data_IF_644753758885
#
_entry.id   IF_644753758885
#
_cell.length_a   1.000
_cell.length_b   1.000
_cell.length_c   1.000
_cell.angle_alpha   90.00
_cell.angle_beta   90.00
_cell.angle_gamma   90.00
#
_symmetry.space_group_name_H-M   'P 1'
#
loop_
_entity.id
_entity.type
_entity.pdbx_description
1 polymer ?
#
# COMPACT_ATOMS: atom_id res chain seq x y z
N UNK A 1 8.43 -4.22 16.87
CA UNK A 1 7.97 -3.49 16.24
C UNK A 1 7.91 -3.40 14.73
N UNK A 2 7.38 -3.51 13.87
CA UNK A 2 7.51 -3.23 12.51
C UNK A 2 7.62 -2.08 12.55
N UNK A 3 8.31 -0.85 12.01
CA UNK A 3 7.91 0.51 11.56
C UNK A 3 8.10 0.86 10.60
N UNK A 4 7.18 1.63 10.01
CA UNK A 4 6.64 2.14 8.90
C UNK A 4 7.00 3.01 8.30
N UNK A 5 8.02 3.31 7.64
CA UNK A 5 8.68 4.38 7.06
C UNK A 5 7.73 5.00 5.72
N UNK A 6 7.65 6.01 5.67
CA UNK A 6 6.78 6.95 4.29
C UNK A 6 7.94 7.30 3.91
N UNK A 7 7.85 7.17 2.50
CA UNK A 7 8.92 7.55 1.66
C UNK A 7 8.23 8.10 0.32
N UNK A 8 8.83 9.81 -0.33
CA UNK A 8 8.76 9.64 -1.60
C UNK A 8 9.88 9.11 -2.38
N UNK A 9 9.66 7.98 -3.82
CA UNK A 9 10.49 7.44 -4.70
C UNK A 9 10.51 8.60 -6.01
N UNK A 10 12.54 8.92 -5.84
CA UNK A 10 12.36 10.06 -6.83
C UNK A 10 13.56 9.47 -7.37
N UNK A 11 13.62 10.07 -8.96
CA UNK A 11 15.22 9.61 -9.67
C UNK A 11 15.91 8.25 -9.11
N UNK A 12 15.33 6.65 -8.66
CA UNK A 12 15.79 6.13 -8.40
C UNK A 12 15.92 5.66 -6.48
N UNK A 13 15.90 6.71 -6.13
CA UNK A 13 16.03 6.51 -4.49
C UNK A 13 14.69 7.23 -3.80
N UNK A 14 14.47 6.09 -2.74
CA UNK A 14 13.21 6.34 -1.41
C UNK A 14 13.96 7.19 -0.34
N UNK A 15 13.49 8.49 -0.71
CA UNK A 15 13.64 9.41 0.74
C UNK A 15 12.83 9.62 1.42
N UNK A 16 12.99 9.31 2.79
CA UNK A 16 12.13 9.03 3.87
C UNK A 16 11.50 10.40 4.29
N UNK A 17 10.11 10.89 4.55
CA UNK A 17 9.44 11.69 4.94
C UNK A 17 10.21 12.23 6.33
N UNK A 18 10.32 11.41 7.34
CA UNK A 18 10.66 12.05 8.36
C UNK A 18 12.39 11.35 8.43
N UNK A 19 12.91 12.16 9.55
CA UNK A 19 14.52 11.12 9.64
C UNK A 19 14.32 9.76 10.33
N UNK A 20 14.97 9.02 9.24
CA UNK A 20 15.24 7.74 10.31
C UNK A 20 16.72 7.47 10.94
N UNK A 21 16.91 6.51 12.06
CA UNK A 21 18.31 6.41 12.37
C UNK A 21 18.03 4.92 11.86
N UNK A 22 18.58 4.49 11.32
CA UNK A 22 19.00 2.97 10.67
C UNK A 22 20.50 2.76 10.87
N UNK A 23 21.11 1.20 11.41
CA UNK A 23 22.56 0.97 10.99
C UNK A 23 22.82 1.18 10.21
N UNK A 24 24.32 1.53 9.53
CA UNK A 24 24.72 1.63 8.59
C UNK A 24 24.97 0.44 7.72
N UNK A 25 24.62 -0.37 6.61
CA UNK A 25 24.73 -0.90 5.59
C UNK A 25 23.59 -1.76 6.48
N UNK A 26 22.50 -1.81 6.98
CA UNK A 26 21.28 -2.45 7.63
C UNK A 26 20.79 -2.77 6.45
N UNK A 27 20.56 -4.08 6.13
CA UNK A 27 19.39 -4.69 5.12
C UNK A 27 18.55 -4.48 5.39
N UNK A 28 17.49 -4.02 4.40
CA UNK A 28 16.13 -3.64 4.31
C UNK A 28 15.26 -4.84 3.46
N UNK A 29 13.95 -4.83 4.18
CA UNK A 29 12.83 -5.17 3.10
C UNK A 29 11.93 -4.20 2.68
N UNK A 30 11.93 -3.90 1.18
CA UNK A 30 10.67 -2.85 1.20
C UNK A 30 9.50 -3.80 1.02
N UNK A 31 8.12 -3.30 1.17
CA UNK A 31 6.97 -3.55 0.69
C UNK A 31 6.18 -2.12 0.13
N UNK A 32 5.78 -1.94 -1.10
CA UNK A 32 4.97 -1.58 -1.62
C UNK A 32 3.75 -1.62 -1.51
N UNK A 33 3.24 -0.80 -1.00
CA UNK A 33 1.28 -1.06 -0.59
C UNK A 33 0.54 -0.10 -1.17
N UNK A 34 -0.33 -0.68 -2.38
CA UNK A 34 -1.44 0.30 -2.95
C UNK A 34 -2.10 0.35 -2.27
N UNK A 35 -2.50 1.79 -2.38
CA UNK A 35 -3.80 2.62 -1.27
C UNK A 35 -4.69 1.53 -1.91
N UNK A 36 -5.97 1.14 -1.02
CA UNK A 36 -7.14 0.75 -1.41
C UNK A 36 -7.99 1.30 -2.83
N UNK A 37 -7.80 2.82 -2.13
CA UNK A 37 -8.52 3.47 -3.40
C UNK A 37 -7.79 3.17 -4.99
N UNK A 38 -6.33 3.41 -4.44
CA UNK A 38 -5.82 2.92 -5.85
C UNK A 38 -6.48 1.74 -6.77
N UNK A 39 -6.27 0.54 -6.09
CA UNK A 39 -6.99 -0.27 -6.59
C UNK A 39 -8.67 -0.24 -7.14
N UNK A 40 -9.31 0.31 -6.53
CA UNK A 40 -10.75 1.02 -6.54
C UNK A 40 -10.72 1.65 -7.53
N UNK A 41 -9.79 2.22 -7.51
CA UNK A 41 -10.04 3.44 -8.98
C UNK A 41 -9.69 2.74 -10.07
N UNK A 42 -8.10 1.87 -9.83
CA UNK A 42 -8.20 0.52 -11.48
C UNK A 42 -9.40 -0.13 -12.14
N UNK A 43 -9.90 -0.50 -10.85
CA UNK A 43 -11.15 -1.19 -11.45
C UNK A 43 -12.34 -0.32 -11.46
N UNK A 44 -12.54 0.91 -11.27
CA UNK A 44 -13.95 1.61 -11.38
C UNK A 44 -14.18 1.40 -12.79
N UNK A 45 -15.38 1.53 -12.90
CA UNK A 45 -16.14 0.92 -14.43
C UNK A 45 -15.88 -0.13 -15.62
N UNK A 46 -15.00 -1.55 -14.30
CA UNK A 46 -14.74 -2.31 -15.13
C UNK A 46 -15.93 -3.14 -14.77
N UNK A 47 -15.56 -3.15 -13.09
CA UNK A 47 -16.39 -4.03 -12.34
C UNK A 47 -18.06 -3.67 -11.76
N UNK A 48 -18.42 -2.75 -12.65
CA UNK A 48 -19.34 -2.17 -12.56
C UNK A 48 -20.19 -1.47 -11.54
N UNK A 49 -21.58 -1.73 -11.11
CA UNK A 49 -22.19 -0.86 -9.56
C UNK A 49 -21.87 -2.15 -8.37
N UNK A 50 -21.80 -1.52 -7.33
CA UNK A 50 -22.23 -3.00 -6.57
C UNK A 50 -22.55 -1.97 -5.42
N UNK A 51 -23.28 -2.77 -4.42
CA UNK A 51 -23.24 -2.77 -2.78
C UNK A 51 -22.54 -2.59 -1.85
N UNK A 52 -22.66 -1.39 -0.83
CA UNK A 52 -21.57 -1.48 0.21
C UNK A 52 -21.54 -3.33 0.99
N UNK A 53 -22.70 -3.68 1.36
CA UNK A 53 -22.60 -5.35 1.23
C UNK A 53 -21.94 -6.22 0.94
N UNK A 54 -22.18 -6.14 -0.71
CA UNK A 54 -21.68 -7.09 -1.48
C UNK A 54 -19.76 -7.16 -1.21
N UNK A 55 -19.44 -5.17 -1.81
CA UNK A 55 -17.79 -5.34 -1.30
C UNK A 55 -17.62 -5.80 -0.29
N UNK A 56 -18.30 -5.86 1.06
CA UNK A 56 -17.59 -6.37 2.24
C UNK A 56 -17.57 -7.88 2.10
N UNK A 57 -18.65 -8.48 1.68
CA UNK A 57 -18.50 -10.11 1.62
C UNK A 57 -17.24 -10.00 0.75
N UNK A 58 -16.87 -9.71 -0.45
CA UNK A 58 -15.55 -9.32 -1.73
C UNK A 58 -14.44 -9.70 -0.50
N UNK A 59 -14.08 -8.70 0.46
CA UNK A 59 -13.32 -8.12 1.16
C UNK A 59 -12.45 -9.33 1.95
N UNK A 60 -13.92 -9.84 2.74
CA UNK A 60 -13.44 -10.98 3.86
C UNK A 60 -13.27 -12.12 2.85
N UNK A 61 -14.13 -12.45 1.62
CA UNK A 61 -13.50 -13.46 0.71
C UNK A 61 -11.84 -13.43 0.24
N UNK A 62 -11.27 -12.64 0.39
CA UNK A 62 -10.21 -12.03 -0.64
C UNK A 62 -9.00 -12.09 0.70
N UNK A 63 -9.34 -12.17 1.79
CA UNK A 63 -8.52 -11.85 3.43
C UNK A 63 -8.64 -13.59 3.88
N UNK A 64 -9.59 -14.45 3.35
CA UNK A 64 -9.28 -16.12 3.52
C UNK A 64 -8.11 -16.93 2.88
#
# INVERSE_FOLDING_TARGET
MPKVIEVIYENGVFKPLENVDLKDKAKLKIAIIKDRKDVVKLYRGILGKAKVEELKEFEEEALM
#
